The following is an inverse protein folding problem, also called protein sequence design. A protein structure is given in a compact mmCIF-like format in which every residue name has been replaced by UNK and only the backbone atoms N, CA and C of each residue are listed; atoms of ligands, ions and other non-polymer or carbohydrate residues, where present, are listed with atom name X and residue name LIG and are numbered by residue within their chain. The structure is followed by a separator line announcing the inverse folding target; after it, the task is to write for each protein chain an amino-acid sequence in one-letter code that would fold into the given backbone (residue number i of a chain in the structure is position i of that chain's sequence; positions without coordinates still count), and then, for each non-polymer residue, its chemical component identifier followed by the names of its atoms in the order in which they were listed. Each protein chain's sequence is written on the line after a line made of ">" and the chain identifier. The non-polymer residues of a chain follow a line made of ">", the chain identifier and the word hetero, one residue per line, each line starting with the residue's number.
data_IF_765634331746
#
_entry.id   IF_765634331746
#
_cell.length_a   1.000
_cell.length_b   1.000
_cell.length_c   1.000
_cell.angle_alpha   90.00
_cell.angle_beta   90.00
_cell.angle_gamma   90.00
#
_symmetry.space_group_name_H-M   'P 1'
#
loop_
_entity.id
_entity.type
_entity.pdbx_description
1 polymer ?
#
# COMPACT_ATOMS: atom_id res chain seq x y z
N UNK A 1 6.89 -11.16 -23.09
CA UNK A 1 7.31 -9.87 -22.18
C UNK A 1 6.70 -10.13 -20.31
N UNK A 2 7.49 -10.35 -19.65
CA UNK A 2 7.33 -10.33 -18.17
C UNK A 2 6.48 -9.32 -17.61
N UNK A 3 5.15 -10.13 -17.23
CA UNK A 3 3.93 -9.28 -16.92
C UNK A 3 4.12 -9.50 -14.73
N UNK A 4 5.59 -10.01 -14.64
CA UNK A 4 5.33 -10.21 -13.14
C UNK A 4 6.07 -9.01 -12.82
N UNK A 5 5.14 -8.19 -11.79
CA UNK A 5 5.78 -6.70 -10.81
C UNK A 5 6.59 -7.71 -9.55
N UNK A 6 8.30 -7.29 -9.62
CA UNK A 6 8.88 -7.96 -9.09
C UNK A 6 8.92 -7.13 -7.44
N UNK A 7 8.69 -7.41 -6.40
CA UNK A 7 9.74 -6.72 -5.08
C UNK A 7 10.76 -6.48 -5.32
N UNK A 8 10.87 -4.71 -4.66
CA UNK A 8 12.20 -4.17 -4.96
C UNK A 8 12.71 -4.15 -3.76
N UNK A 9 14.02 -4.27 -3.33
CA UNK A 9 14.78 -4.28 -1.38
C UNK A 9 14.84 -3.06 -1.42
N UNK A 10 14.49 -2.45 -0.60
CA UNK A 10 14.94 -0.77 -0.06
C UNK A 10 16.05 -0.14 -0.34
N UNK A 11 17.37 -0.91 -0.23
CA UNK A 11 18.49 -0.21 -1.37
C UNK A 11 18.48 -0.03 -2.75
N UNK A 12 17.72 -0.90 -3.41
CA UNK A 12 17.13 -0.77 -4.78
C UNK A 12 16.21 0.57 -4.61
N UNK A 13 15.20 0.81 -3.66
CA UNK A 13 14.48 2.18 -3.92
C UNK A 13 15.23 3.44 -3.85
N UNK A 14 16.09 3.16 -2.91
CA UNK A 14 17.22 4.29 -2.54
C UNK A 14 17.54 5.18 -4.14
N UNK A 15 17.99 3.87 -4.99
CA UNK A 15 18.43 4.63 -6.36
C UNK A 15 16.98 5.09 -6.95
N UNK A 16 16.03 5.16 -6.56
CA UNK A 16 15.21 5.60 -7.35
C UNK A 16 13.63 4.29 -7.97
N UNK A 17 14.10 3.49 -8.15
CA UNK A 17 13.02 1.93 -8.57
C UNK A 17 12.13 1.84 -7.81
N UNK A 18 10.93 1.77 -7.97
CA UNK A 18 9.66 1.77 -8.00
C UNK A 18 9.69 0.10 -7.20
N UNK A 19 8.63 0.46 -5.95
CA UNK A 19 8.48 -0.77 -4.95
C UNK A 19 7.80 -2.24 -5.86
N UNK A 20 7.63 -2.00 -7.02
CA UNK A 20 6.41 -2.69 -7.95
C UNK A 20 7.02 -2.94 -9.42
N UNK A 21 8.18 -2.54 -9.59
CA UNK A 21 8.92 -1.60 -10.97
C UNK A 21 8.79 -3.35 -11.59
N UNK A 22 8.65 -3.46 -12.98
CA UNK A 22 8.88 -4.30 -14.19
C UNK A 22 10.54 -4.92 -14.55
N UNK A 23 10.50 -5.47 -14.76
CA UNK A 23 12.32 -5.94 -14.87
C UNK A 23 13.03 -5.12 -15.83
N UNK A 24 12.39 -4.84 -16.96
CA UNK A 24 13.17 -4.11 -17.75
C UNK A 24 13.31 -2.33 -17.38
N UNK A 25 12.01 -1.97 -15.94
CA UNK A 25 12.25 -0.34 -15.57
C UNK A 25 13.05 -0.80 -14.56
N UNK A 26 13.50 -1.87 -14.43
CA UNK A 26 14.62 -1.79 -13.28
C UNK A 26 16.15 -1.58 -14.34
N UNK A 27 16.23 -2.44 -15.33
CA UNK A 27 17.65 -2.46 -16.00
C UNK A 27 17.19 -0.72 -16.37
N UNK A 28 16.41 -0.39 -16.98
CA UNK A 28 16.66 0.90 -17.36
C UNK A 28 16.95 2.19 -16.25
N UNK A 29 16.41 2.01 -15.51
CA UNK A 29 16.68 2.95 -13.98
C UNK A 29 18.49 2.57 -13.11
N UNK A 30 18.71 1.17 -13.67
CA UNK A 30 19.84 1.25 -12.84
C UNK A 30 20.97 1.67 -13.91
N UNK A 31 20.92 1.55 -15.32
CA UNK A 31 21.64 1.46 -16.46
C UNK A 31 21.91 3.28 -15.89
N UNK A 32 20.52 4.37 -16.16
CA UNK A 32 20.93 5.60 -15.80
C UNK A 32 21.64 5.78 -14.46
N UNK A 33 21.29 5.21 -13.53
CA UNK A 33 21.99 5.09 -12.02
C UNK A 33 23.85 5.59 -12.59
N UNK A 34 23.96 4.20 -13.20
CA UNK A 34 25.16 4.16 -13.54
C UNK A 34 26.36 5.33 -14.08
N UNK A 35 25.13 5.54 -15.31
CA UNK A 35 26.01 6.79 -16.29
C UNK A 35 26.39 8.06 -14.92
N UNK A 36 24.93 8.14 -14.16
CA UNK A 36 25.18 9.59 -12.92
C UNK A 36 26.18 9.04 -12.27
N UNK A 37 26.62 7.95 -12.16
CA UNK A 37 27.65 7.40 -10.96
C UNK A 37 29.10 7.26 -11.45
N UNK A 38 29.12 6.77 -12.84
CA UNK A 38 29.90 7.17 -13.76
C UNK A 38 30.93 8.39 -13.82
N UNK A 39 29.51 9.43 -13.73
CA UNK A 39 30.35 10.78 -13.71
C UNK A 39 31.08 11.52 -12.71
N UNK A 40 30.54 10.92 -11.49
CA UNK A 40 31.13 10.98 -10.25
C UNK A 40 32.61 10.02 -9.77
N UNK A 41 32.58 9.06 -10.60
CA UNK A 41 33.78 7.98 -10.46
C UNK A 41 35.02 8.97 -10.98
N UNK A 42 36.35 8.20 -9.98
CA UNK A 42 37.31 9.04 -10.31
C UNK A 42 37.90 8.16 -11.84
N UNK A 43 38.55 9.35 -12.40
CA UNK A 43 38.40 8.94 -14.01
C UNK A 43 37.68 8.97 -14.88
N UNK A 44 35.93 8.97 -14.68
CA UNK A 44 35.46 8.17 -15.06
C UNK A 44 34.96 6.81 -15.60
N UNK A 45 35.88 5.95 -14.64
CA UNK A 45 35.91 4.63 -14.53
C UNK A 45 35.51 3.90 -12.91
N UNK A 46 34.86 2.69 -13.22
CA UNK A 46 34.47 1.90 -12.05
C UNK A 46 35.37 1.29 -11.79
N UNK A 47 35.89 0.83 -10.64
CA UNK A 47 36.93 0.43 -9.97
C UNK A 47 36.04 -1.51 -9.70
N UNK A 48 35.10 -1.09 -9.59
CA UNK A 48 34.58 -3.06 -9.24
C UNK A 48 32.78 -2.52 -9.38
N UNK A 49 32.09 -3.84 -9.35
CA UNK A 49 30.75 -3.68 -9.41
C UNK A 49 29.81 -4.68 -8.25
N UNK A 50 29.08 -4.25 -7.68
CA UNK A 50 28.59 -4.72 -6.30
C UNK A 50 27.07 -4.31 -6.14
N UNK A 51 26.50 -5.24 -5.37
CA UNK A 51 25.21 -5.32 -5.03
C UNK A 51 25.50 -5.20 -3.65
N UNK A 52 26.03 -5.05 -2.81
CA UNK A 52 26.00 -4.95 -1.36
C UNK A 52 26.34 -3.35 -1.20
N UNK A 53 25.13 -2.67 -0.17
CA UNK A 53 24.78 -1.35 -0.35
C UNK A 53 25.61 -0.90 0.24
N UNK A 54 26.45 -1.25 1.25
CA UNK A 54 27.14 -0.77 2.32
C UNK A 54 28.78 0.20 1.07
N UNK A 55 28.99 -0.80 0.44
CA UNK A 55 29.88 -0.48 -0.97
C UNK A 55 29.17 0.51 -1.97
N UNK A 56 28.01 0.64 -1.71
CA UNK A 56 27.53 1.33 -2.90
C UNK A 56 27.62 3.31 -2.45
N UNK A 57 27.71 2.74 -1.30
CA UNK A 57 28.13 4.94 -1.37
C UNK A 57 29.54 5.18 -1.58
N UNK A 58 30.48 4.53 -2.16
CA UNK A 58 31.40 4.55 -3.08
C UNK A 58 30.82 4.63 -4.65
N UNK A 59 30.73 6.28 -5.83
CA UNK A 59 31.09 6.36 -6.59
C UNK A 59 32.10 5.37 -7.97
N UNK A 60 32.68 5.01 -7.54
CA UNK A 60 33.79 3.99 -8.28
C UNK A 60 33.19 2.98 -8.25
N UNK A 61 32.16 2.40 -7.57
CA UNK A 61 31.71 1.03 -7.22
C UNK A 61 30.10 1.18 -8.34
N UNK A 62 30.02 0.11 -9.53
CA UNK A 62 29.11 -0.32 -10.32
C UNK A 62 27.99 -0.43 -9.67
N UNK A 63 26.57 -0.22 -9.71
CA UNK A 63 25.62 -0.74 -9.37
C UNK A 63 25.22 -1.87 -9.74
N UNK A 64 25.22 -3.52 -9.13
CA UNK A 64 24.39 -4.09 -9.80
C UNK A 64 23.28 -4.61 -8.77
N UNK A 65 22.43 -5.61 -8.71
CA UNK A 65 21.75 -6.36 -8.54
C UNK A 65 21.27 -7.97 -8.75
N UNK A 66 20.54 -8.36 -7.62
CA UNK A 66 20.13 -10.29 -7.79
C UNK A 66 18.67 -10.11 -8.39
N UNK A 67 18.31 -10.97 -8.85
CA UNK A 67 16.61 -10.94 -9.45
C UNK A 67 16.70 -12.69 -8.87
N UNK A 68 16.10 -12.36 -7.94
CA UNK A 68 15.75 -13.65 -6.79
C UNK A 68 14.90 -14.47 -7.99
N UNK A 69 14.15 -15.60 -7.70
CA UNK A 69 13.71 -16.82 -8.66
C UNK A 69 12.45 -16.29 -7.77
N UNK A 70 11.06 -16.25 -8.31
CA UNK A 70 9.59 -16.18 -7.72
C UNK A 70 9.51 -17.68 -6.74
N UNK A 71 8.95 -17.73 -5.86
CA UNK A 71 8.59 -19.16 -5.35
C UNK A 71 7.00 -19.24 -4.55
N UNK A 72 6.23 -18.98 -5.66
CA UNK A 72 4.60 -18.87 -5.43
C UNK A 72 4.35 -19.89 -4.43
N UNK A 73 4.46 -21.30 -4.67
CA UNK A 73 3.92 -22.07 -3.25
C UNK A 73 4.69 -22.07 -2.24
N UNK A 74 5.69 -21.48 -1.74
CA UNK A 74 6.42 -21.10 -0.42
C UNK A 74 5.60 -19.72 0.14
N UNK A 75 5.19 -19.10 -1.25
CA UNK A 75 4.85 -17.49 -0.73
C UNK A 75 2.80 -17.86 -0.38
N UNK A 76 2.24 -18.51 -0.81
CA UNK A 76 1.26 -18.86 -0.89
C UNK A 76 0.88 -19.79 0.78
N UNK A 77 2.05 -21.07 0.95
CA UNK A 77 2.35 -21.61 1.84
C UNK A 77 2.47 -20.96 3.69
N UNK A 78 3.21 -19.74 3.11
CA UNK A 78 3.41 -18.92 4.28
C UNK A 78 1.86 -17.97 4.55
N UNK A 79 1.37 -17.58 3.24
CA UNK A 79 0.21 -16.84 4.13
C UNK A 79 -0.94 -17.33 4.74
N UNK A 80 -1.23 -19.02 4.14
CA UNK A 80 -2.23 -19.56 4.58
C UNK A 80 -1.72 -20.21 6.19
N UNK A 81 -0.32 -20.10 6.28
CA UNK A 81 0.33 -20.21 7.97
C UNK A 81 -0.09 -19.06 8.44
N UNK A 82 -0.18 -18.02 8.22
CA UNK A 82 -0.51 -16.60 9.10
C UNK A 82 -2.16 -16.27 9.16
N UNK A 83 -2.60 -16.41 7.74
CA UNK A 83 -4.27 -16.34 8.03
C UNK A 83 -4.58 -18.08 9.06
N UNK A 84 -4.18 -19.21 9.00
CA UNK A 84 -4.40 -19.82 10.26
C UNK A 84 -4.27 -19.30 11.70
N UNK A 85 -3.09 -18.07 11.54
CA UNK A 85 -2.77 -17.46 12.70
C UNK A 85 -4.08 -16.51 13.34
N UNK A 86 -4.20 -15.68 12.33
CA UNK A 86 -5.71 -14.62 12.73
C UNK A 86 -6.80 -15.73 12.96
N UNK A 87 -7.10 -17.00 12.37
CA UNK A 87 -8.07 -18.13 12.72
C UNK A 87 -8.37 -18.30 14.43
N UNK A 88 -7.45 -18.18 15.33
CA UNK A 88 -7.66 -18.29 16.60
C UNK A 88 -8.16 -17.19 17.55
N UNK A 89 -7.79 -16.08 17.05
CA UNK A 89 -8.89 -15.21 17.45
C UNK A 89 -9.72 -14.53 17.16
N UNK A 90 -10.22 -14.85 15.71
CA UNK A 90 -11.59 -14.50 14.47
C UNK A 90 -12.34 -15.63 14.10
N UNK A 91 -13.50 -15.39 13.96
CA UNK A 91 -13.99 -16.66 12.92
C UNK A 91 -13.94 -16.07 11.46
N UNK A 92 -13.87 -16.96 10.67
CA UNK A 92 -13.27 -16.93 9.39
C UNK A 92 -14.36 -16.02 8.27
N UNK A 93 -15.46 -15.74 8.92
CA UNK A 93 -16.87 -15.17 8.56
C UNK A 93 -16.48 -13.79 8.67
N UNK A 94 -15.14 -13.05 9.35
CA UNK A 94 -15.17 -11.95 9.84
C UNK A 94 -14.05 -11.35 9.56
N UNK A 95 -13.03 -12.34 8.81
CA UNK A 95 -11.97 -11.94 7.65
C UNK A 95 -12.10 -12.46 6.05
N UNK A 96 -11.73 -11.15 5.65
CA UNK A 96 -11.76 -10.98 4.20
C UNK A 96 -10.42 -10.97 3.80
N UNK A 97 -9.79 -12.04 2.49
CA UNK A 97 -9.13 -12.40 2.43
C UNK A 97 -8.88 -11.49 0.95
N UNK A 98 -8.16 -10.04 0.99
CA UNK A 98 -7.73 -9.07 -0.29
C UNK A 98 -7.18 -9.51 -1.13
N UNK A 99 -5.94 -10.00 -0.34
CA UNK A 99 -4.87 -10.34 -1.71
C UNK A 99 -4.10 -11.73 -0.65
N UNK A 100 -3.11 -12.12 -1.52
CA UNK A 100 -1.71 -13.22 -0.92
C UNK A 100 -1.55 -12.69 0.85
N UNK A 101 -1.05 -11.32 0.67
CA UNK A 101 -0.57 -10.72 1.71
C UNK A 101 -1.26 -9.62 3.15
N UNK A 102 -2.19 -9.38 2.27
CA UNK A 102 -3.15 -8.53 2.78
C UNK A 102 -4.81 -8.96 3.11
N UNK A 103 -4.91 -8.82 4.23
CA UNK A 103 -6.42 -9.58 4.88
C UNK A 103 -7.42 -7.69 5.89
N UNK A 104 -8.65 -7.89 5.97
CA UNK A 104 -9.03 -6.97 6.21
C UNK A 104 -10.23 -8.32 7.60
N UNK A 105 -10.01 -7.94 8.65
CA UNK A 105 -10.56 -7.98 9.65
C UNK A 105 -11.82 -7.46 10.37
N UNK A 106 -12.75 -7.97 10.53
CA UNK A 106 -13.80 -7.09 11.28
C UNK A 106 -13.90 -7.17 12.43
N UNK A 107 -13.62 -6.62 13.38
CA UNK A 107 -12.73 -6.56 14.92
C UNK A 107 -13.93 -6.48 16.00
N UNK A 108 -15.16 -5.65 15.29
CA UNK A 108 -16.03 -5.37 16.34
C UNK A 108 -16.46 -6.28 17.52
N UNK A 109 -16.75 -7.69 16.87
CA UNK A 109 -17.29 -8.27 18.18
C UNK A 109 -16.49 -8.72 19.21
N UNK A 110 -14.79 -8.40 18.57
CA UNK A 110 -13.95 -9.08 19.16
C UNK A 110 -13.25 -8.20 20.52
N UNK A 111 -13.29 -7.30 20.42
CA UNK A 111 -12.61 -6.29 21.22
C UNK A 111 -13.19 -6.16 22.47
N UNK A 112 -14.49 -6.23 22.67
CA UNK A 112 -14.78 -6.66 23.93
C UNK A 112 -14.28 -8.16 24.64
N UNK A 113 -14.56 -8.95 23.74
CA UNK A 113 -14.37 -10.11 24.24
C UNK A 113 -12.54 -10.39 24.63
N UNK A 114 -11.54 -9.82 23.66
CA UNK A 114 -10.07 -9.66 24.55
C UNK A 114 -9.83 -8.42 25.05
N UNK A 115 -11.27 -7.17 25.56
CA UNK A 115 -11.07 -6.64 26.51
C UNK A 115 -9.75 -5.50 25.83
N UNK A 116 -9.60 -5.32 24.77
CA UNK A 116 -8.61 -4.44 24.03
C UNK A 116 -9.40 -3.74 22.98
N UNK A 117 -8.74 -2.22 22.93
CA UNK A 117 -9.09 -1.36 21.70
C UNK A 117 -8.90 -2.16 20.23
N UNK A 118 -8.82 -1.44 18.91
CA UNK A 118 -8.82 -2.07 17.89
C UNK A 118 -7.16 -2.06 17.33
N UNK A 119 -6.85 -0.61 18.16
CA UNK A 119 -5.26 -0.93 18.03
C UNK A 119 -3.94 -1.90 19.15
N UNK A 120 -4.50 -2.35 19.57
CA UNK A 120 -4.38 -3.24 20.76
C UNK A 120 -4.85 -4.45 20.49
N UNK A 121 -5.46 -4.88 19.87
CA UNK A 121 -6.14 -6.04 19.02
C UNK A 121 -5.04 -6.23 17.65
N UNK A 122 -5.04 -5.02 16.78
CA UNK A 122 -3.81 -5.21 15.71
C UNK A 122 -2.76 -5.79 16.03
N UNK A 123 -2.29 -4.83 17.53
CA UNK A 123 -0.92 -5.38 17.89
C UNK A 123 -0.55 -7.13 18.33
N UNK A 124 -1.71 -7.32 18.98
CA UNK A 124 -1.95 -8.97 19.27
C UNK A 124 -1.74 -9.48 18.44
N UNK A 125 -2.66 -9.33 17.35
CA UNK A 125 -2.63 -10.26 15.70
C UNK A 125 -0.95 -10.11 15.31
N UNK A 126 -0.30 -9.01 15.42
CA UNK A 126 1.21 -8.62 14.50
C UNK A 126 1.96 -9.60 15.07
N UNK A 127 1.51 -9.50 16.81
CA UNK A 127 3.14 -9.96 17.49
C UNK A 127 3.03 -11.43 17.53
N UNK A 128 1.96 -12.17 17.41
CA UNK A 128 1.87 -13.63 17.10
C UNK A 128 2.01 -13.67 15.27
N UNK A 129 2.24 -13.23 14.53
CA UNK A 129 2.67 -13.55 13.96
C UNK A 129 4.20 -13.51 13.57
N UNK A 130 4.59 -12.33 14.24
CA UNK A 130 5.86 -12.29 14.23
C UNK A 130 6.51 -13.49 15.09
N UNK A 131 6.33 -13.35 16.12
CA UNK A 131 6.55 -14.68 17.00
C UNK A 131 6.66 -15.87 16.67
N UNK A 132 5.68 -16.48 15.32
CA UNK A 132 5.27 -17.71 14.99
C UNK A 132 6.14 -18.09 13.54
N UNK A 133 6.37 -16.62 12.87
CA UNK A 133 6.63 -16.80 11.48
C UNK A 133 8.16 -16.23 11.21
N UNK A 134 8.60 -15.07 12.35
CA UNK A 134 9.44 -14.12 12.00
C UNK A 134 9.24 -12.91 11.07
N UNK A 135 8.04 -13.20 10.27
CA UNK A 135 7.79 -11.49 9.64
C UNK A 135 6.95 -10.57 10.13
N UNK A 136 7.62 -9.34 9.98
CA UNK A 136 6.93 -8.33 10.46
C UNK A 136 5.34 -7.99 9.64
N UNK A 137 4.46 -7.20 9.92
CA UNK A 137 2.98 -6.64 9.58
C UNK A 137 3.10 -5.54 9.78
N UNK A 138 2.09 -4.94 9.13
CA UNK A 138 1.80 -3.43 9.13
C UNK A 138 0.20 -3.45 9.77
N UNK A 139 -0.38 -2.57 10.04
CA UNK A 139 -1.87 -2.47 10.22
C UNK A 139 -2.44 -1.12 9.78
N UNK A 140 -3.76 -0.91 9.35
CA UNK A 140 -4.37 0.26 9.53
C UNK A 140 -5.77 -0.14 10.18
N UNK A 141 -5.86 0.70 11.27
CA UNK A 141 -7.38 0.23 12.24
C UNK A 141 -7.82 1.67 11.81
N UNK A 142 -9.52 1.18 11.46
CA UNK A 142 -10.30 2.35 10.74
C UNK A 142 -11.93 1.82 11.30
N UNK A 143 -13.22 2.70 11.34
CA UNK A 143 -14.23 2.48 11.32
C UNK A 143 -14.60 1.86 10.39
N UNK A 144 -14.63 1.97 8.86
CA UNK A 144 -14.48 0.73 7.90
C UNK A 144 -13.40 0.51 6.96
N UNK A 145 -13.65 -0.27 6.38
CA UNK A 145 -12.66 -1.09 5.23
C UNK A 145 -11.58 0.03 4.76
N UNK A 146 -12.35 1.12 4.22
CA UNK A 146 -11.50 2.14 3.23
C UNK A 146 -10.55 2.98 4.06
N UNK A 147 -11.54 3.60 5.29
CA UNK A 147 -10.39 3.71 6.53
C UNK A 147 -8.89 3.12 7.02
N UNK A 148 -9.50 1.60 6.79
CA UNK A 148 -8.41 0.79 7.34
C UNK A 148 -7.22 0.76 6.55
N UNK A 149 -7.66 0.89 4.44
CA UNK A 149 -6.66 0.69 4.11
C UNK A 149 -5.96 1.91 3.69
N UNK A 150 -6.45 2.96 4.04
CA UNK A 150 -5.84 4.75 3.78
C UNK A 150 -4.98 4.40 5.03
N UNK A 151 -5.71 3.92 6.51
CA UNK A 151 -4.72 4.01 7.20
C UNK A 151 -3.30 3.37 7.32
N UNK A 152 -3.61 2.11 6.62
CA UNK A 152 -2.02 1.11 6.44
C UNK A 152 -0.81 1.76 5.67
N UNK A 153 -2.20 2.17 4.31
CA UNK A 153 -1.20 2.64 3.12
C UNK A 153 -0.20 4.29 3.25
N UNK A 154 -0.63 5.25 3.83
CA UNK A 154 -0.93 6.32 4.07
C UNK A 154 0.01 6.82 4.81
N UNK A 155 -0.45 5.92 6.11
CA UNK A 155 0.07 6.47 7.49
C UNK A 155 1.00 5.75 8.10
N UNK A 156 0.59 4.22 7.93
CA UNK A 156 1.39 3.40 9.00
C UNK A 156 3.01 2.54 8.89
N UNK A 157 2.59 2.51 7.08
CA UNK A 157 3.68 2.14 6.33
C UNK A 157 4.72 3.55 6.40
N UNK A 158 4.32 4.61 6.75
CA UNK A 158 5.53 5.60 6.71
C UNK A 158 5.95 6.55 8.34
N UNK A 159 5.52 5.93 9.42
CA UNK A 159 5.54 5.94 10.45
C UNK A 159 6.75 5.02 11.08
N UNK A 160 7.75 5.49 11.83
CA UNK A 160 8.65 4.16 12.76
C UNK A 160 7.68 3.55 13.60
N UNK A 161 8.52 1.77 13.57
CA UNK A 161 7.94 1.14 14.52
C UNK A 161 8.30 1.61 16.18
N UNK A 162 7.06 0.75 16.52
CA UNK A 162 7.44 1.01 17.88
C UNK A 162 8.40 0.17 18.91
N UNK A 163 8.18 0.31 19.76
CA UNK A 163 9.47 -0.77 20.85
C UNK A 163 9.00 -2.05 20.40
N UNK A 164 8.03 -2.24 19.96
CA UNK A 164 7.87 -3.99 19.85
C UNK A 164 8.31 -4.16 17.90
N UNK A 165 8.58 -3.40 17.53
CA UNK A 165 9.30 -3.43 15.97
C UNK A 165 7.54 -3.16 15.25
N UNK A 166 6.59 -3.26 15.77
CA UNK A 166 4.83 -2.98 14.73
C UNK A 166 4.68 -1.01 14.69
N UNK A 167 3.98 -1.72 13.64
CA UNK A 167 3.53 -0.13 12.58
C UNK A 167 1.88 -0.15 12.68
N UNK A 168 1.24 0.54 13.67
CA UNK A 168 0.04 0.44 13.31
C UNK A 168 -0.94 2.06 13.34
N UNK A 169 -1.31 2.44 12.52
CA UNK A 169 -2.02 3.60 12.51
C UNK A 169 -3.82 3.55 12.13
N UNK A 170 -4.55 4.21 12.78
CA UNK A 170 -5.76 4.54 13.21
C UNK A 170 -6.43 6.10 12.65
N UNK A 171 -7.57 5.84 11.75
CA UNK A 171 -8.25 6.68 11.36
C UNK A 171 -9.78 6.65 11.63
N UNK A 172 -10.28 7.54 12.04
CA UNK A 172 -12.53 7.68 11.76
C UNK A 172 -12.35 8.65 10.65
N UNK A 173 -13.60 9.07 10.25
CA UNK A 173 -13.96 9.89 9.29
C UNK A 173 -13.26 11.25 9.91
N UNK A 174 -13.36 11.59 10.92
CA UNK A 174 -13.19 13.08 11.25
C UNK A 174 -11.28 13.52 11.34
N UNK A 175 -10.67 12.76 11.52
CA UNK A 175 -9.22 12.69 11.59
C UNK A 175 -8.43 12.25 10.43
N UNK A 176 -9.36 11.52 9.27
CA UNK A 176 -9.02 11.46 8.16
C UNK A 176 -9.24 13.01 7.50
N UNK A 177 -10.42 13.62 7.77
CA UNK A 177 -10.35 14.94 7.04
C UNK A 177 -9.52 15.77 7.20
N UNK A 178 -9.10 15.92 8.87
CA UNK A 178 -8.34 16.63 9.32
C UNK A 178 -6.98 16.60 8.93
N UNK A 179 -6.46 15.05 8.29
CA UNK A 179 -5.02 14.95 8.16
C UNK A 179 -5.00 14.81 6.97
N UNK A 180 -5.66 14.09 6.07
CA UNK A 180 -5.59 13.69 4.59
C UNK A 180 -6.26 14.05 3.65
N UNK A 181 -7.34 14.85 3.97
CA UNK A 181 -8.14 16.24 3.23
C UNK A 181 -6.38 16.11 2.20
N UNK A 182 -5.93 16.98 2.26
CA UNK A 182 -5.14 17.59 1.93
C UNK A 182 -3.77 17.10 1.36
N UNK A 183 -3.85 15.47 1.58
CA UNK A 183 -2.52 14.58 0.81
C UNK A 183 -2.39 14.53 -0.41
N UNK A 184 -1.16 15.01 -0.66
CA UNK A 184 -1.09 14.16 -2.59
C UNK A 184 0.59 13.01 -2.28
N UNK A 185 0.58 12.52 -3.35
CA UNK A 185 -0.18 12.44 -4.29
C UNK A 185 -1.44 11.73 -4.73
N UNK A 186 -2.75 12.20 -4.95
CA UNK A 186 -3.82 11.49 -4.66
C UNK A 186 -3.91 10.31 -5.09
N UNK A 187 -2.75 9.34 -6.05
CA UNK A 187 -2.20 8.00 -6.04
C UNK A 187 -2.26 7.19 -5.12
N UNK A 188 -1.92 7.76 -4.01
CA UNK A 188 -2.08 6.87 -2.65
C UNK A 188 -2.92 6.34 -2.25
N UNK A 189 -4.22 7.08 -2.40
CA UNK A 189 -5.13 6.61 -2.11
C UNK A 189 -5.74 5.05 -2.48
N UNK A 190 -6.12 4.48 -1.76
CA UNK A 190 -7.10 3.11 -2.53
C UNK A 190 -7.86 3.59 -3.72
N UNK A 191 -7.82 2.62 -4.92
CA UNK A 191 -8.56 2.86 -5.78
C UNK A 191 -8.25 4.08 -6.92
N UNK A 192 -7.36 4.73 -6.51
CA UNK A 192 -6.89 6.25 -7.50
C UNK A 192 -5.99 5.86 -8.07
N UNK A 193 -5.83 5.31 -9.23
CA UNK A 193 -4.88 5.14 -10.41
C UNK A 193 -4.41 5.97 -10.81
N UNK A 194 -3.62 6.05 -11.47
CA UNK A 194 -2.69 7.13 -12.99
C UNK A 194 -3.80 7.72 -13.65
N UNK A 195 -4.46 6.98 -14.08
CA UNK A 195 -5.65 7.62 -15.23
C UNK A 195 -6.77 8.47 -14.74
N UNK A 196 -7.07 7.64 -13.42
CA UNK A 196 -8.52 8.29 -12.63
C UNK A 196 -7.81 9.83 -12.07
N UNK A 197 -6.49 9.65 -11.54
CA UNK A 197 -5.73 11.05 -10.83
C UNK A 197 -5.52 12.18 -12.18
N UNK A 198 -5.16 11.21 -13.31
CA UNK A 198 -4.90 12.52 -14.73
C UNK A 198 -6.42 12.94 -15.02
N UNK A 199 -7.51 12.44 -15.20
CA UNK A 199 -9.04 12.66 -15.30
C UNK A 199 -9.09 13.90 -14.34
N UNK A 200 -8.68 13.85 -12.90
CA UNK A 200 -9.26 14.25 -11.86
C UNK A 200 -8.56 16.29 -12.04
N UNK A 201 -6.62 15.99 -12.40
CA UNK A 201 -6.06 16.77 -12.99
C UNK A 201 -6.51 17.73 -13.97
N UNK A 202 -7.75 17.37 -14.79
CA UNK A 202 -8.12 18.00 -16.08
C UNK A 202 -9.03 18.59 -15.30
N UNK A 203 -9.61 18.59 -14.26
CA UNK A 203 -10.60 19.05 -13.73
C UNK A 203 -10.52 20.19 -12.49
N UNK A 204 -8.48 20.49 -12.46
CA UNK A 204 -8.44 20.98 -11.44
C UNK A 204 -8.40 20.67 -9.92
N UNK A 205 -8.56 19.09 -9.59
CA UNK A 205 -8.51 18.41 -8.76
C UNK A 205 -7.64 17.64 -8.29
N UNK A 206 -6.94 17.47 -7.19
CA UNK A 206 -5.85 17.22 -6.94
C UNK A 206 -5.23 16.30 -5.34
N UNK A 207 -6.22 16.36 -4.50
CA UNK A 207 -6.62 16.22 -3.20
C UNK A 207 -7.99 15.41 -3.21
N UNK A 208 -8.46 14.67 -1.93
CA UNK A 208 -9.94 14.15 -1.71
C UNK A 208 -10.13 15.30 -1.20
N UNK A 209 -9.89 16.17 -0.69
CA UNK A 209 -10.64 17.59 -0.02
C UNK A 209 -10.96 18.20 -1.50
N UNK A 210 -10.92 18.34 -2.23
CA UNK A 210 -11.27 18.67 -3.47
C UNK A 210 -12.43 17.97 -4.22
N UNK A 211 -12.39 16.68 -4.38
CA UNK A 211 -13.26 15.95 -4.67
C UNK A 211 -14.64 16.21 -3.57
N UNK A 212 -14.61 16.16 -2.20
CA UNK A 212 -15.16 16.41 -1.14
C UNK A 212 -16.16 18.04 -1.49
N UNK A 213 -14.90 19.09 -1.89
CA UNK A 213 -15.79 20.11 -2.09
C UNK A 213 -16.81 20.54 -3.10
N UNK A 214 -16.29 19.76 -4.53
CA UNK A 214 -17.32 19.71 -5.13
C UNK A 214 -18.50 18.85 -5.21
N UNK A 215 -18.25 17.68 -4.71
CA UNK A 215 -19.60 16.99 -4.24
C UNK A 215 -20.66 17.45 -3.66
N UNK A 216 -20.48 18.49 -2.98
CA UNK A 216 -20.91 19.85 -2.55
C UNK A 216 -22.26 20.59 -3.51
N UNK A 217 -20.96 20.70 -4.59
CA UNK A 217 -21.59 21.47 -5.43
C UNK A 217 -22.65 20.72 -7.18
N UNK A 218 -23.97 21.26 -6.93
CA UNK A 218 -25.13 20.73 -8.15
C UNK A 218 -23.96 20.51 -9.59
N UNK A 219 -23.56 22.04 -9.95
CA UNK A 219 -22.70 21.42 -11.32
C UNK A 219 -21.91 21.06 -11.40
N UNK A 220 -21.22 21.24 -10.55
CA UNK A 220 -19.47 20.57 -9.79
C UNK A 220 -19.57 19.15 -10.34
N UNK A 221 -20.89 18.66 -9.15
CA UNK A 221 -20.79 17.18 -9.35
C UNK A 221 -21.00 16.50 -10.45
N UNK A 222 -21.85 17.59 -11.16
CA UNK A 222 -22.26 16.97 -13.13
C UNK A 222 -20.99 16.83 -13.73
N UNK A 223 -20.03 17.30 -13.61
CA UNK A 223 -18.71 17.02 -14.29
C UNK A 223 -18.24 16.22 -13.87
N UNK A 224 -17.78 15.55 -12.57
CA UNK A 224 -17.51 14.26 -12.21
C UNK A 224 -18.12 13.22 -12.82
N UNK A 225 -19.63 13.29 -12.83
CA UNK A 225 -20.32 11.98 -13.64
C UNK A 225 -20.20 12.25 -14.97
N UNK A 226 -20.29 12.85 -15.79
CA UNK A 226 -19.78 13.24 -17.30
C UNK A 226 -18.00 13.11 -17.02
N UNK A 227 -17.04 12.54 -16.52
CA UNK A 227 -15.71 11.79 -16.97
C UNK A 227 -15.62 10.95 -15.99
N UNK A 228 -16.28 10.45 -15.16
CA UNK A 228 -16.17 9.05 -14.10
C UNK A 228 -17.38 8.02 -14.38
N UNK A 229 -18.61 8.73 -14.15
CA UNK A 229 -19.72 8.17 -14.41
C UNK A 229 -20.29 7.47 -13.39
N UNK A 230 -20.35 5.96 -12.68
CA UNK A 230 -20.90 5.39 -12.05
C UNK A 230 -19.55 5.44 -10.73
N UNK A 231 -18.22 5.46 -11.13
CA UNK A 231 -17.36 5.56 -10.13
C UNK A 231 -17.22 7.11 -9.60
N UNK A 232 -17.94 8.04 -10.04
CA UNK A 232 -18.37 9.27 -9.15
C UNK A 232 -19.01 9.15 -7.67
N UNK A 233 -19.47 8.34 -7.88
CA UNK A 233 -20.32 7.69 -6.25
C UNK A 233 -19.06 7.06 -5.26
N UNK A 234 -18.09 6.08 -6.32
CA UNK A 234 -16.72 5.68 -5.23
C UNK A 234 -16.23 6.78 -5.20
N UNK A 235 -16.00 7.76 -5.89
CA UNK A 235 -14.74 8.87 -5.53
C UNK A 235 -15.40 9.91 -4.13
N UNK A 236 -16.55 10.25 -4.35
CA UNK A 236 -17.23 10.43 -3.32
C UNK A 236 -17.38 10.51 -1.72
N UNK A 237 -17.75 9.04 -1.65
CA UNK A 237 -18.20 8.00 -0.76
C UNK A 237 -16.21 8.22 -0.02
N UNK A 238 -15.32 7.51 -0.87
CA UNK A 238 -13.74 7.73 -0.56
C UNK A 238 -12.98 9.02 0.17
N UNK A 239 -14.15 10.33 -0.83
CA UNK A 239 -13.54 11.64 -0.31
C UNK A 239 -14.02 11.97 1.10
N UNK A 240 -15.06 11.68 1.29
CA UNK A 240 -15.61 11.59 2.52
C UNK A 240 -15.43 10.47 3.86
N UNK A 241 -14.44 9.60 3.55
CA UNK A 241 -14.07 8.58 4.28
C UNK A 241 -15.08 7.50 4.19
N UNK A 242 -15.82 7.30 3.82
CA UNK A 242 -16.92 6.07 3.94
C UNK A 242 -16.49 4.59 2.49
N UNK A 243 -17.07 3.75 3.54
CA UNK A 243 -16.64 2.77 2.72
C UNK A 243 -17.92 2.34 1.63
N UNK A 244 -17.13 1.88 0.11
CA UNK A 244 -18.69 1.18 -0.60
C UNK A 244 -19.29 0.25 0.05
N UNK A 245 -20.64 -0.57 0.73
CA UNK A 245 -20.90 -1.49 1.20
C UNK A 245 -20.52 -2.86 0.07
N UNK A 246 -20.17 -3.58 1.33
CA UNK A 246 -19.76 -5.07 0.82
C UNK A 246 -20.06 -5.73 0.12
N UNK A 247 -21.49 -5.67 -0.19
CA UNK A 247 -22.07 -6.22 -1.57
C UNK A 247 -21.40 -6.18 -2.81
N UNK A 248 -20.36 -4.94 -3.15
CA UNK A 248 -20.21 -4.64 -4.25
C UNK A 248 -18.54 -5.63 -4.30
N UNK A 249 -18.00 -5.57 -3.33
CA UNK A 249 -16.71 -6.60 -3.31
C UNK A 249 -17.19 -8.33 -3.56
N UNK A 250 -18.13 -8.72 -3.19
CA UNK A 250 -18.66 -10.16 -3.66
C UNK A 250 -19.01 -10.31 -5.03
N UNK A 251 -19.57 -9.13 -5.53
CA UNK A 251 -20.17 -9.22 -6.97
C UNK A 251 -18.74 -9.24 -7.58
N UNK A 252 -17.64 -8.94 -7.74
CA UNK A 252 -16.43 -8.78 -8.89
C UNK A 252 -15.69 -10.48 -8.44
N UNK A 253 -15.89 -10.79 -7.21
CA UNK A 253 -15.31 -12.03 -6.87
C UNK A 253 -16.14 -13.79 -7.67
N UNK A 254 -17.28 -13.37 -8.01
CA UNK A 254 -17.98 -14.63 -8.46
C UNK A 254 -17.95 -14.46 -10.03
N UNK A 255 -17.14 -13.47 -10.55
CA UNK A 255 -16.92 -12.93 -12.52
C UNK A 255 -15.88 -13.54 -12.66
N UNK A 256 -14.75 -14.62 -11.63
CA UNK A 256 -13.55 -15.10 -12.07
C UNK A 256 -13.31 -16.34 -12.29
N UNK A 257 -14.78 -16.90 -11.72
CA UNK A 257 -14.90 -18.79 -12.00
C UNK A 257 -15.35 -19.10 -13.19
#
# INVERSE_FOLDING_TARGET
>A
GDVYKRQVSPSLKSFGISGRARLFEVIQRVEQVNKERLQKAPKRQFAKKSYIYSELSDPACELDYIVATPQMAKYLAVSAKIYGIYLKYVSPEDIFAYSIDEVFIDATGYLGLYNVDGRGFAQMLILDVLKTTGITATAGVGTNMYLCKVAMDIVAKHIPADKNGVRIAELNEQLYKETLWGHTPITDFWRVGAGTASRLEKLGIYTMGDISRWSLDHYLIGKLYKVFGKNTELLIDHAWGIAVSYTHLRAHETRRH
#
